data_IF_504186223257
#
_entry.id   IF_504186223257
#
_cell.length_a   1.000
_cell.length_b   1.000
_cell.length_c   1.000
_cell.angle_alpha   90.00
_cell.angle_beta   90.00
_cell.angle_gamma   90.00
#
_symmetry.space_group_name_H-M   'P 1'
#
loop_
_entity.id
_entity.type
_entity.pdbx_description
1 polymer ?
#
# COMPACT_ATOMS: atom_id res chain seq x y z
N UNK A 1 -20.61 2.76 -11.75
CA UNK A 1 -19.88 2.72 -13.04
C UNK A 1 -18.97 1.54 -12.50
N UNK A 2 -17.79 1.85 -11.74
CA UNK A 2 -16.53 1.71 -11.71
C UNK A 2 -16.50 -0.36 -11.23
N UNK A 3 -17.45 -0.19 -10.27
CA UNK A 3 -18.44 -1.71 -9.81
C UNK A 3 -18.25 -2.35 -11.18
N UNK A 4 -19.55 -2.21 -11.80
CA UNK A 4 -20.10 -2.87 -12.87
C UNK A 4 -18.90 -3.07 -13.99
N UNK A 5 -18.22 -2.54 -14.31
CA UNK A 5 -16.79 -2.18 -15.04
C UNK A 5 -16.05 -3.42 -14.70
N UNK A 6 -15.34 -3.27 -13.53
CA UNK A 6 -14.87 -5.01 -12.26
C UNK A 6 -15.52 -6.04 -12.41
N UNK A 7 -16.72 -6.22 -12.62
CA UNK A 7 -17.33 -7.56 -12.19
C UNK A 7 -18.38 -7.56 -13.37
N UNK A 8 -18.37 -7.35 -14.25
CA UNK A 8 -19.56 -7.45 -15.03
C UNK A 8 -19.15 -7.76 -16.40
N UNK A 9 -17.89 -7.76 -17.04
CA UNK A 9 -17.38 -6.88 -17.86
C UNK A 9 -15.90 -8.26 -18.62
N UNK A 10 -15.98 -8.96 -19.21
CA UNK A 10 -14.51 -9.69 -19.53
C UNK A 10 -13.28 -8.88 -19.97
N UNK A 11 -12.09 -9.08 -18.65
CA UNK A 11 -11.49 -8.40 -19.04
C UNK A 11 -10.14 -8.66 -19.94
N UNK A 12 -9.91 -7.91 -21.18
CA UNK A 12 -9.13 -8.58 -22.23
C UNK A 12 -7.69 -8.26 -21.79
N UNK A 13 -7.07 -8.66 -23.11
CA UNK A 13 -5.13 -8.22 -23.14
C UNK A 13 -4.73 -7.14 -22.59
N UNK A 14 -5.23 -6.18 -23.30
CA UNK A 14 -5.18 -4.34 -23.15
C UNK A 14 -5.88 -3.81 -22.45
N UNK A 15 -5.75 -3.33 -21.17
CA UNK A 15 -5.95 -2.78 -20.25
C UNK A 15 -6.17 -1.89 -19.83
N UNK A 16 -6.65 -0.38 -19.70
CA UNK A 16 -6.85 0.99 -18.82
C UNK A 16 -6.98 0.84 -17.42
N UNK A 17 -7.06 1.24 -16.48
CA UNK A 17 -8.31 2.09 -15.43
C UNK A 17 -7.65 3.55 -15.54
N UNK A 18 -8.84 4.38 -14.82
CA UNK A 18 -8.81 5.61 -14.47
C UNK A 18 -9.10 5.90 -13.18
N UNK A 19 -7.73 6.56 -12.21
CA UNK A 19 -8.16 6.45 -11.10
C UNK A 19 -8.67 8.01 -10.61
N UNK A 20 -9.33 8.53 -9.80
CA UNK A 20 -10.18 9.58 -9.40
C UNK A 20 -10.97 9.83 -8.42
N UNK A 21 -11.02 10.87 -7.64
CA UNK A 21 -12.00 11.45 -6.91
C UNK A 21 -13.95 11.99 -7.69
N UNK A 22 -13.51 12.40 -8.78
CA UNK A 22 -14.71 13.00 -9.33
C UNK A 22 -14.93 12.73 -10.27
N UNK A 23 -15.93 13.00 -10.99
CA UNK A 23 -16.53 12.52 -12.28
C UNK A 23 -15.42 13.21 -13.06
N UNK A 24 -15.17 14.71 -12.96
CA UNK A 24 -14.48 15.52 -13.83
C UNK A 24 -13.04 14.93 -13.95
N UNK A 25 -12.03 14.64 -13.10
CA UNK A 25 -11.23 13.73 -13.20
C UNK A 25 -11.09 12.44 -13.39
N UNK A 26 -11.94 11.49 -13.66
CA UNK A 26 -12.71 10.33 -14.63
C UNK A 26 -12.66 10.28 -15.29
N UNK A 27 -13.62 11.57 -16.59
CA UNK A 27 -13.70 11.59 -17.85
C UNK A 27 -12.96 12.92 -18.69
N UNK A 28 -11.60 13.32 -17.51
CA UNK A 28 -10.21 14.12 -18.41
C UNK A 28 -9.67 12.55 -18.46
N UNK A 29 -9.21 11.70 -17.75
CA UNK A 29 -8.75 10.49 -17.65
C UNK A 29 -9.06 9.23 -18.88
N UNK A 30 -10.42 9.14 -19.10
CA UNK A 30 -10.89 8.59 -20.04
C UNK A 30 -10.88 9.64 -21.80
N UNK A 31 -10.91 10.53 -21.50
CA UNK A 31 -10.78 11.30 -22.93
C UNK A 31 -9.27 11.33 -23.35
N UNK A 32 -8.29 11.08 -22.41
CA UNK A 32 -6.51 10.82 -22.43
C UNK A 32 -6.50 9.84 -22.71
N UNK A 33 -7.07 8.60 -22.49
CA UNK A 33 -7.26 7.41 -22.69
C UNK A 33 -7.38 7.32 -24.33
N UNK A 34 -8.59 7.71 -25.12
CA UNK A 34 -9.10 7.87 -25.94
C UNK A 34 -8.36 8.64 -27.09
N UNK A 35 -7.66 9.28 -26.85
CA UNK A 35 -6.52 10.29 -28.02
C UNK A 35 -5.07 10.04 -27.65
N UNK A 36 -4.71 8.64 -26.70
CA UNK A 36 -3.50 8.03 -26.55
C UNK A 36 -2.18 8.62 -26.13
N UNK A 37 -3.10 9.56 -24.75
CA UNK A 37 -2.74 10.96 -24.06
C UNK A 37 -2.10 10.14 -22.87
N UNK A 38 -1.10 10.50 -22.37
CA UNK A 38 -0.77 10.77 -20.63
C UNK A 38 -1.87 11.20 -19.85
N UNK A 39 -2.21 10.49 -18.65
CA UNK A 39 -3.03 11.39 -17.68
C UNK A 39 -2.92 11.20 -16.09
N UNK A 40 -2.56 12.29 -15.42
CA UNK A 40 -2.59 11.81 -13.93
C UNK A 40 -4.10 10.76 -13.75
N UNK A 41 -3.36 9.73 -12.73
CA UNK A 41 -4.35 8.21 -12.87
C UNK A 41 -5.16 7.63 -13.48
N UNK A 42 -4.09 7.68 -14.90
CA UNK A 42 -4.42 6.91 -15.88
C UNK A 42 -3.25 6.28 -15.97
N UNK A 43 -3.70 4.95 -16.21
CA UNK A 43 -2.69 3.60 -15.83
C UNK A 43 -3.32 2.82 -17.18
N UNK A 44 -1.87 2.69 -17.61
CA UNK A 44 -2.36 1.54 -19.35
C UNK A 44 -1.45 0.30 -18.90
N UNK A 45 -1.94 -0.69 -20.05
CA UNK A 45 -1.04 -2.05 -19.58
C UNK A 45 -1.38 -3.04 -21.06
N UNK A 46 -0.41 -4.21 -20.77
CA UNK A 46 -1.50 -5.61 -21.80
C UNK A 46 -0.55 -6.75 -20.21
N UNK A 47 -1.29 -7.30 -20.46
CA UNK A 47 -1.22 -8.47 -19.67
C UNK A 47 -0.33 -9.54 -19.90
N UNK A 48 0.48 -9.77 -18.85
CA UNK A 48 1.79 -10.45 -19.43
C UNK A 48 1.52 -12.13 -19.14
N UNK A 49 2.26 -12.77 -20.24
CA UNK A 49 1.94 -13.80 -20.13
C UNK A 49 2.15 -15.00 -19.02
N UNK A 50 3.25 -14.60 -18.32
CA UNK A 50 3.52 -15.05 -16.79
C UNK A 50 2.85 -14.48 -15.45
N UNK A 51 2.27 -14.51 -14.79
CA UNK A 51 1.39 -13.91 -13.92
C UNK A 51 1.98 -14.05 -12.22
N UNK A 52 3.06 -14.59 -12.03
CA UNK A 52 3.76 -14.69 -10.80
C UNK A 52 4.29 -13.60 -10.54
N UNK A 53 3.62 -13.24 -8.68
CA UNK A 53 3.46 -11.98 -7.92
C UNK A 53 4.78 -12.33 -7.15
N UNK A 54 6.09 -11.30 -6.65
CA UNK A 54 6.78 -11.41 -5.65
C UNK A 54 6.47 -9.74 -5.07
N UNK A 55 6.74 -10.32 -3.81
CA UNK A 55 6.27 -8.60 -2.54
C UNK A 55 7.61 -8.32 -2.18
N UNK A 56 8.06 -7.17 -2.78
CA UNK A 56 9.65 -6.35 -1.87
C UNK A 56 9.39 -5.81 -0.80
N UNK A 57 10.35 -6.44 0.16
CA UNK A 57 10.35 -5.47 1.38
C UNK A 57 11.38 -4.67 1.57
N UNK A 58 11.88 -3.52 1.27
CA UNK A 58 12.70 -2.72 1.50
C UNK A 58 13.52 -2.72 2.87
N UNK A 59 14.64 -2.05 3.09
CA UNK A 59 15.39 -2.27 4.25
C UNK A 59 14.30 -0.23 4.61
N UNK A 60 15.82 0.46 5.72
CA UNK A 60 15.22 1.96 6.18
C UNK A 60 15.86 2.57 5.06
N UNK A 61 15.00 3.48 4.54
CA UNK A 61 14.68 4.35 3.81
C UNK A 61 13.66 4.96 2.92
N UNK A 62 12.39 4.13 3.51
CA UNK A 62 11.52 4.55 2.68
C UNK A 62 10.25 5.54 3.63
N UNK A 63 10.56 5.83 4.62
CA UNK A 63 9.97 6.31 5.71
C UNK A 63 10.25 7.82 4.94
N UNK A 64 8.67 8.51 5.77
CA UNK A 64 8.33 9.71 5.34
C UNK A 64 7.79 9.79 6.66
N UNK A 65 7.11 11.73 7.20
CA UNK A 65 6.33 12.02 8.57
C UNK A 65 4.47 12.05 7.88
N UNK A 66 3.99 11.50 8.25
CA UNK A 66 2.54 11.19 7.68
C UNK A 66 2.47 9.98 6.73
N UNK A 67 3.09 9.12 6.51
CA UNK A 67 3.34 7.99 6.16
C UNK A 67 1.77 6.81 6.81
N UNK A 68 1.26 6.35 5.69
CA UNK A 68 0.00 5.49 6.16
C UNK A 68 -1.17 6.09 6.94
N UNK A 69 -1.19 7.29 7.35
CA UNK A 69 -2.48 7.77 7.82
C UNK A 69 -3.37 7.73 7.38
N UNK A 70 -4.00 8.09 6.65
CA UNK A 70 -4.99 7.81 5.42
C UNK A 70 -4.99 6.47 5.22
N UNK A 71 -4.33 5.21 4.94
CA UNK A 71 -4.98 3.77 5.13
C UNK A 71 -5.12 3.27 6.77
N UNK A 72 -4.39 4.14 7.72
CA UNK A 72 -5.20 3.76 9.12
C UNK A 72 -6.98 4.36 9.36
N UNK A 73 -7.27 5.32 8.32
CA UNK A 73 -8.86 5.95 8.38
C UNK A 73 -9.72 4.95 6.84
N UNK A 74 -9.19 4.71 6.15
CA UNK A 74 -9.80 4.53 5.13
C UNK A 74 -9.56 2.81 4.13
N UNK A 75 -8.39 2.00 5.18
CA UNK A 75 -8.00 0.70 4.62
C UNK A 75 -8.40 -0.33 5.90
N UNK A 76 -9.36 -0.71 6.21
CA UNK A 76 -9.67 -1.75 7.33
C UNK A 76 -8.61 -2.86 7.76
N UNK A 77 -8.36 -3.85 6.73
CA UNK A 77 -7.23 -4.56 6.51
C UNK A 77 -6.10 -4.13 6.68
N UNK A 78 -5.48 -2.82 6.71
CA UNK A 78 -4.72 -2.13 6.91
C UNK A 78 -4.07 -1.90 8.43
N UNK A 79 -5.34 -1.15 8.98
CA UNK A 79 -5.83 -0.30 10.41
C UNK A 79 -5.62 -2.30 11.33
N UNK A 80 -6.72 -2.87 11.22
CA UNK A 80 -6.80 -4.16 11.98
C UNK A 80 -4.94 -5.13 11.85
N UNK A 81 -4.03 -4.83 10.78
CA UNK A 81 -2.85 -5.18 10.89
C UNK A 81 -1.67 -4.45 11.58
N UNK A 82 -1.49 -3.11 11.69
CA UNK A 82 -0.99 -2.17 12.40
C UNK A 82 -1.15 -2.43 13.46
N UNK A 83 -2.64 -2.47 14.67
CA UNK A 83 -2.90 -3.02 15.64
C UNK A 83 -2.33 -4.11 16.46
N UNK A 84 -2.47 -5.56 15.71
CA UNK A 84 -2.16 -6.59 15.69
C UNK A 84 -0.54 -6.85 15.86
N UNK A 85 0.43 -5.83 14.65
CA UNK A 85 1.58 -5.80 14.82
C UNK A 85 1.98 -4.76 16.35
N UNK A 86 1.12 -3.70 16.84
CA UNK A 86 1.42 -3.20 17.93
C UNK A 86 1.21 -3.89 19.25
N UNK A 87 0.28 -5.07 19.30
CA UNK A 87 0.38 -5.87 20.32
C UNK A 87 1.35 -6.84 20.08
N UNK A 88 1.73 -7.29 19.02
CA UNK A 88 2.87 -8.32 18.86
C UNK A 88 4.56 -7.40 19.48
N UNK A 89 4.37 -6.22 18.76
CA UNK A 89 6.06 -5.72 19.79
C UNK A 89 5.46 -4.82 20.82
N UNK A 90 4.55 -4.81 21.62
CA UNK A 90 4.11 -4.10 23.10
C UNK A 90 5.33 -4.98 24.17
N UNK A 91 5.39 -5.94 24.50
CA UNK A 91 6.54 -6.45 24.94
C UNK A 91 7.81 -6.26 25.13
N UNK A 92 8.04 -5.71 24.04
CA UNK A 92 8.94 -5.48 23.14
C UNK A 92 9.62 -3.33 23.21
N UNK A 93 8.82 -2.91 22.86
CA UNK A 93 8.73 -1.31 22.80
C UNK A 93 7.97 -0.44 24.22
N UNK A 94 8.50 0.65 24.68
CA UNK A 94 8.27 1.68 25.60
C UNK A 94 7.00 2.16 24.94
N UNK A 95 6.67 2.43 23.43
CA UNK A 95 6.10 3.41 22.79
C UNK A 95 5.05 2.25 22.27
N UNK A 96 4.20 3.49 21.79
CA UNK A 96 3.35 3.23 20.73
C UNK A 96 3.90 3.20 18.93
N UNK A 97 3.66 2.57 18.23
CA UNK A 97 3.88 2.29 16.59
C UNK A 97 2.41 3.03 15.82
N UNK A 98 1.65 2.70 16.94
CA UNK A 98 0.33 3.63 16.20
C UNK A 98 0.26 5.20 15.95
N UNK A 99 0.76 5.55 17.50
CA UNK A 99 0.78 6.63 18.16
C UNK A 99 1.88 7.76 17.05
N UNK A 100 3.20 7.04 16.85
CA UNK A 100 4.07 7.26 15.76
C UNK A 100 3.30 7.92 14.25
N UNK A 101 3.22 6.87 13.84
CA UNK A 101 1.90 6.82 12.51
C UNK A 101 0.91 7.74 12.32
N UNK A 102 0.72 8.20 13.80
CA UNK A 102 -0.35 9.15 13.94
C UNK A 102 0.03 10.65 14.23
N UNK A 103 1.16 10.50 14.43
CA UNK A 103 1.94 11.88 14.83
C UNK A 103 1.53 12.40 15.78
N UNK A 104 1.13 11.45 16.95
CA UNK A 104 0.73 12.20 17.89
C UNK A 104 1.68 13.14 19.05
N UNK A 105 1.82 13.67 20.13
CA UNK A 105 2.84 14.96 20.86
C UNK A 105 3.76 14.24 21.39
N UNK A 106 3.45 13.00 22.34
CA UNK A 106 4.47 12.00 22.76
C UNK A 106 4.92 10.95 22.00
N UNK A 107 4.72 10.89 20.95
CA UNK A 107 5.26 9.76 20.24
C UNK A 107 6.65 10.47 19.90
N UNK A 108 7.83 8.65 19.80
CA UNK A 108 9.43 9.32 19.80
C UNK A 108 9.63 9.63 18.40
N UNK A 109 10.33 10.32 17.96
CA UNK A 109 10.45 10.57 16.41
C UNK A 109 10.69 10.04 15.88
N UNK A 110 10.53 9.74 14.51
CA UNK A 110 10.78 8.41 13.78
C UNK A 110 12.25 8.48 12.76
N UNK A 111 13.26 9.81 13.12
CA UNK A 111 14.34 9.29 12.64
C UNK A 111 15.78 8.52 13.43
N UNK A 112 14.89 8.15 14.50
CA UNK A 112 15.31 7.66 15.43
C UNK A 112 15.47 5.84 15.06
N UNK A 113 16.88 5.44 14.68
CA UNK A 113 16.81 3.78 13.78
C UNK A 113 15.52 2.58 15.02
N UNK A 114 15.99 3.10 16.45
CA UNK A 114 15.13 1.64 17.22
C UNK A 114 13.91 2.01 17.07
N UNK A 115 13.19 3.07 16.45
CA UNK A 115 11.54 3.70 16.30
C UNK A 115 11.46 3.32 15.22
N UNK A 116 12.06 3.82 13.79
CA UNK A 116 12.06 3.84 12.41
C UNK A 116 12.09 2.36 11.99
N UNK A 117 12.86 1.17 12.60
CA UNK A 117 12.66 -0.14 12.16
C UNK A 117 11.58 -0.82 12.26
N UNK A 118 11.03 -0.78 13.76
CA UNK A 118 9.55 -1.45 13.80
C UNK A 118 8.17 -0.98 13.43
N UNK A 119 8.53 0.17 13.21
CA UNK A 119 7.67 1.09 12.56
C UNK A 119 7.46 0.29 11.04
N UNK A 120 8.60 0.69 10.07
CA UNK A 120 8.60 0.21 9.02
C UNK A 120 8.36 -0.86 8.99
N UNK A 121 8.93 -1.88 9.56
CA UNK A 121 8.00 -3.31 9.98
C UNK A 121 6.66 -3.46 9.59
N UNK A 122 6.15 -2.74 10.90
CA UNK A 122 5.05 -2.51 10.72
C UNK A 122 3.78 -2.37 9.47
N UNK A 123 4.20 -1.14 9.19
CA UNK A 123 3.54 -0.62 7.87
C UNK A 123 3.73 -1.59 6.43
N UNK A 124 5.22 -1.86 6.21
CA UNK A 124 5.47 -3.32 5.54
C UNK A 124 4.41 -4.50 5.35
N UNK A 125 4.15 -5.19 6.43
CA UNK A 125 3.34 -6.20 6.74
C UNK A 125 1.82 -5.69 6.39
N UNK A 126 1.50 -4.40 7.07
CA UNK A 126 0.33 -3.93 6.90
C UNK A 126 -0.11 -4.11 5.32
N UNK A 127 0.77 -3.47 4.53
CA UNK A 127 1.14 -3.41 3.31
C UNK A 127 0.64 -4.59 2.51
N UNK A 128 1.01 -5.54 2.85
CA UNK A 128 1.04 -6.76 2.21
C UNK A 128 -0.04 -7.40 2.60
N UNK A 129 -0.40 -7.39 3.35
CA UNK A 129 -1.95 -7.84 3.92
C UNK A 129 -3.44 -6.85 3.17
N UNK A 130 -2.87 -5.41 3.24
CA UNK A 130 -3.81 -5.23 2.02
C UNK A 130 -3.68 -5.40 0.67
N UNK A 131 -2.67 -5.94 0.39
CA UNK A 131 -2.46 -6.22 -1.08
C UNK A 131 -3.46 -7.61 -1.21
N UNK A 132 -2.73 -8.94 -0.18
CA UNK A 132 -3.94 -9.83 -0.22
C UNK A 132 -5.10 -9.63 0.14
N UNK A 133 -5.60 -8.41 0.99
CA UNK A 133 -6.98 -8.08 0.70
C UNK A 133 -7.71 -8.05 -0.29
N UNK A 134 -7.04 -7.82 -1.12
CA UNK A 134 -7.58 -7.58 -2.82
C UNK A 134 -7.03 -8.61 -3.52
N UNK A 135 -6.79 -9.72 -3.36
CA UNK A 135 -6.64 -10.59 -3.69
C UNK A 135 -4.98 -11.28 -4.38
N UNK A 136 -3.99 -10.40 -3.86
CA UNK A 136 -2.82 -10.34 -4.80
C UNK A 136 -2.31 -11.26 -3.88
N UNK A 137 -1.69 -12.37 -3.89
CA UNK A 137 -1.07 -13.29 -2.97
C UNK A 137 0.50 -13.29 -3.55
N UNK A 138 1.58 -13.25 -3.11
CA UNK A 138 2.78 -13.59 -3.18
C UNK A 138 2.96 -14.62 -3.86
N UNK A 139 3.52 -15.27 -4.72
CA UNK A 139 4.34 -16.37 -4.98
C UNK A 139 6.13 -16.79 -4.49
N UNK A 140 6.46 -15.83 -4.18
CA UNK A 140 7.56 -15.37 -3.58
C UNK A 140 7.96 -14.09 -3.05
N UNK A 141 8.78 -14.12 -1.53
CA UNK A 141 8.64 -13.15 -1.01
C UNK A 141 10.47 -12.67 -1.35
N UNK A 142 11.09 -11.51 -1.31
CA UNK A 142 12.49 -11.12 -1.06
C UNK A 142 11.85 -9.90 0.28
N UNK A 143 13.27 -10.00 0.68
CA UNK A 143 13.79 -8.45 1.86
C UNK A 143 14.84 -7.87 1.44
N UNK A 144 15.51 -7.23 2.04
CA UNK A 144 16.51 -6.22 1.64
C UNK A 144 16.70 -5.87 3.32
N UNK A 145 18.15 -6.21 3.78
CA UNK A 145 18.60 -6.13 5.67
C UNK A 145 17.18 -6.67 6.42
N UNK A 146 16.54 -5.22 7.17
CA UNK A 146 15.45 -5.45 7.79
C UNK A 146 14.37 -5.84 7.69
N UNK A 147 14.62 -5.69 6.03
CA UNK A 147 13.10 -6.23 5.10
C UNK A 147 13.16 -7.52 4.86
N UNK A 148 13.96 -8.55 5.50
CA UNK A 148 13.95 -9.81 5.44
C UNK A 148 13.05 -10.38 6.73
N UNK A 149 12.59 -9.30 7.75
CA UNK A 149 11.81 -9.86 8.79
C UNK A 149 10.40 -9.49 8.15
N UNK A 150 10.23 -8.40 7.22
CA UNK A 150 9.12 -8.27 6.80
C UNK A 150 8.39 -8.79 5.81
N UNK A 151 9.63 -9.52 4.80
CA UNK A 151 9.30 -10.82 3.92
C UNK A 151 8.90 -12.16 4.81
#
# INVERSE_FOLDING_TARGET
IGHSLATTRTAFEHRAAVVGDDRTALLGGLAALAAGDRAPGLVEGTVARSSRTVFVFPGQGSQWAGMARELLDHAPAFAARIAACERALAPHLDWSPLAVLREEPDAPPLDRVDVVQPVLFAVMVSLAELWRAHGIVPDAVVGHSQGEIAA
#
